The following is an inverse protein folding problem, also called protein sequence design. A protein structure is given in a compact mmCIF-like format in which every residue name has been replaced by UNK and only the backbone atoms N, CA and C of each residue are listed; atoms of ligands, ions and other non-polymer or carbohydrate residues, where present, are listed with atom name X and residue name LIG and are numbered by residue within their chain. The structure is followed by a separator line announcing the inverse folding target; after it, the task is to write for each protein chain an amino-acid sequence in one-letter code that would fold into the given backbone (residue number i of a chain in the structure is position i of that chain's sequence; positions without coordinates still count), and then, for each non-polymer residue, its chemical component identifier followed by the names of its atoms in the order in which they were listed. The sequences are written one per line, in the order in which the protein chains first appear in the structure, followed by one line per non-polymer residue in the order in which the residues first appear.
data_IF_469239148170
#
_entry.id   IF_469239148170
#
_cell.length_a   1.000
_cell.length_b   1.000
_cell.length_c   1.000
_cell.angle_alpha   90.00
_cell.angle_beta   90.00
_cell.angle_gamma   90.00
#
_symmetry.space_group_name_H-M   'P 1'
#
loop_
_entity.id
_entity.type
_entity.pdbx_description
1 polymer ?
#
# COMPACT_ATOMS: atom_id res chain seq x y z
N UNK A 1 -24.62 39.65 -15.31
CA UNK A 1 -25.73 39.04 -15.47
C UNK A 1 -25.42 37.71 -15.57
N UNK A 2 -25.84 37.00 -14.64
CA UNK A 2 -26.58 36.35 -13.86
C UNK A 2 -26.31 35.46 -13.35
N UNK A 3 -26.02 34.62 -12.15
CA UNK A 3 -26.29 33.43 -10.94
C UNK A 3 -26.20 31.77 -11.73
N UNK A 4 -25.86 31.01 -11.46
CA UNK A 4 -25.90 29.76 -10.11
C UNK A 4 -26.42 29.15 -10.53
N UNK A 5 -26.52 27.60 -10.32
CA UNK A 5 -26.68 26.64 -8.98
C UNK A 5 -26.38 25.69 -9.65
N UNK A 6 -25.74 25.08 -8.25
CA UNK A 6 -25.10 23.77 -7.74
C UNK A 6 -26.68 23.10 -7.47
N UNK A 7 -27.17 21.30 -7.58
CA UNK A 7 -27.75 20.77 -6.59
C UNK A 7 -27.51 19.14 -7.03
N UNK A 8 -26.88 18.72 -5.89
CA UNK A 8 -26.52 17.00 -5.93
C UNK A 8 -27.85 16.33 -4.90
N UNK A 9 -28.36 15.35 -5.52
CA UNK A 9 -29.70 14.88 -4.88
C UNK A 9 -28.78 13.73 -3.44
N UNK A 10 -29.05 14.45 -2.80
CA UNK A 10 -28.71 13.27 -1.64
C UNK A 10 -30.36 12.26 -1.59
N UNK A 11 -30.01 10.82 -1.66
CA UNK A 11 -31.06 10.22 -1.28
C UNK A 11 -30.43 9.28 0.17
N UNK A 12 -31.51 9.34 1.24
CA UNK A 12 -31.79 8.71 2.28
C UNK A 12 -32.13 7.34 2.22
N UNK A 13 -31.58 6.38 2.55
CA UNK A 13 -32.24 5.08 2.28
C UNK A 13 -32.27 4.77 4.20
N UNK A 14 -33.54 4.13 3.82
CA UNK A 14 -34.40 4.08 5.45
C UNK A 14 -34.68 2.65 5.70
N UNK A 15 -33.14 2.02 6.41
CA UNK A 15 -33.49 0.73 6.68
C UNK A 15 -34.10 0.66 7.83
N UNK A 16 -35.41 -0.47 8.09
CA UNK A 16 -35.99 -0.68 9.17
C UNK A 16 -35.31 -1.69 9.80
N UNK A 17 -35.34 -1.51 11.11
CA UNK A 17 -34.72 -2.74 12.05
C UNK A 17 -36.17 -3.41 12.65
N UNK A 18 -36.17 -4.72 12.14
CA UNK A 18 -36.81 -5.59 12.51
C UNK A 18 -36.22 -6.50 13.69
N UNK A 19 -37.33 -6.51 15.36
CA UNK A 19 -36.97 -7.40 15.81
C UNK A 19 -36.91 -8.45 16.25
N UNK A 20 -35.58 -9.37 16.07
CA UNK A 20 -35.17 -10.59 16.49
C UNK A 20 -35.84 -11.06 18.08
N UNK A 21 -36.74 -12.02 17.53
CA UNK A 21 -37.51 -12.99 18.79
C UNK A 21 -35.93 -13.47 19.52
N UNK A 22 -35.84 -14.01 20.78
CA UNK A 22 -34.82 -15.28 21.79
C UNK A 22 -34.72 -16.27 21.37
N UNK A 23 -33.70 -16.88 20.89
CA UNK A 23 -33.65 -18.43 20.80
C UNK A 23 -33.55 -19.53 21.67
N UNK A 24 -33.55 -20.53 22.30
CA UNK A 24 -33.80 -21.29 23.30
C UNK A 24 -32.61 -21.59 22.88
N UNK A 25 -31.56 -21.35 24.82
CA UNK A 25 -30.05 -22.55 24.66
C UNK A 25 -30.66 -23.77 24.77
N UNK A 26 -30.06 -24.43 23.62
CA UNK A 26 -29.71 -26.16 24.01
C UNK A 26 -28.37 -26.62 24.29
N UNK A 27 -28.08 -26.68 25.30
CA UNK A 27 -27.02 -27.56 25.67
C UNK A 27 -26.48 -28.58 25.12
N UNK A 28 -25.60 -28.57 24.25
CA UNK A 28 -24.84 -30.03 24.09
C UNK A 28 -23.49 -29.59 24.22
N UNK A 29 -21.99 -30.36 24.33
CA UNK A 29 -20.88 -30.41 25.00
C UNK A 29 -19.99 -29.84 23.37
N UNK A 30 -19.49 -28.92 23.58
CA UNK A 30 -18.53 -28.50 22.69
C UNK A 30 -17.24 -29.23 23.25
N UNK A 31 -16.66 -30.20 22.74
CA UNK A 31 -15.70 -30.74 23.00
C UNK A 31 -14.28 -29.56 22.20
N UNK A 32 -14.00 -28.61 23.30
CA UNK A 32 -12.90 -27.96 23.31
C UNK A 32 -11.67 -28.13 23.02
N UNK A 33 -10.97 -29.30 21.86
CA UNK A 33 -9.71 -29.25 20.81
C UNK A 33 -9.46 -27.91 20.54
N UNK A 34 -8.82 -26.99 21.40
CA UNK A 34 -7.90 -25.78 20.90
C UNK A 34 -6.84 -26.32 20.26
N UNK A 35 -7.09 -26.42 18.62
CA UNK A 35 -5.99 -26.17 17.60
C UNK A 35 -4.80 -25.42 17.81
N UNK A 36 -3.66 -25.18 18.54
CA UNK A 36 -2.51 -23.85 18.59
C UNK A 36 -2.96 -23.03 17.59
N UNK A 37 -3.29 -22.09 17.81
CA UNK A 37 -3.69 -20.86 16.99
C UNK A 37 -1.93 -20.54 16.24
N UNK A 38 -1.59 -21.39 15.58
CA UNK A 38 -0.30 -21.18 14.99
C UNK A 38 0.38 -19.79 14.40
N UNK A 39 0.73 -18.99 15.02
CA UNK A 39 1.07 -17.39 14.91
C UNK A 39 1.72 -17.84 12.94
N UNK A 40 0.82 -16.96 12.46
CA UNK A 40 1.59 -16.78 10.95
C UNK A 40 2.88 -15.96 11.13
N UNK A 41 3.63 -16.31 10.80
CA UNK A 41 5.21 -15.12 11.01
C UNK A 41 4.65 -14.03 10.07
N UNK A 42 4.62 -12.69 11.15
CA UNK A 42 4.67 -11.85 10.08
C UNK A 42 6.36 -12.02 8.90
N UNK A 43 5.69 -11.69 7.81
CA UNK A 43 6.55 -11.35 6.43
C UNK A 43 7.96 -10.41 6.87
N UNK A 44 8.90 -10.86 6.87
CA UNK A 44 10.27 -9.85 7.41
C UNK A 44 10.21 -8.39 6.53
N UNK A 45 10.41 -7.05 7.37
CA UNK A 45 10.96 -5.85 6.90
C UNK A 45 11.96 -5.98 5.62
N UNK A 46 12.22 -5.35 4.72
CA UNK A 46 13.43 -5.39 3.81
C UNK A 46 13.39 -3.91 3.71
N UNK A 47 12.77 -2.78 3.35
CA UNK A 47 13.32 -1.53 2.91
C UNK A 47 12.00 -0.37 2.59
N UNK A 48 12.61 0.76 3.67
CA UNK A 48 11.21 1.39 3.66
C UNK A 48 11.92 2.69 2.61
N UNK A 49 10.60 3.40 1.64
CA UNK A 49 10.91 4.71 0.54
C UNK A 49 9.99 5.26 0.91
N UNK A 50 9.95 6.56 0.17
CA UNK A 50 9.19 7.24 0.06
C UNK A 50 9.54 8.39 -1.38
N UNK A 51 8.00 8.74 -1.75
CA UNK A 51 8.15 9.41 -3.01
C UNK A 51 7.28 10.28 -3.08
N UNK A 52 7.43 11.12 -4.10
CA UNK A 52 7.05 12.58 -3.70
C UNK A 52 6.55 12.87 -5.48
N UNK A 53 5.63 13.34 -5.69
CA UNK A 53 4.86 14.38 -6.90
C UNK A 53 6.14 14.74 -7.60
N UNK A 54 6.82 15.85 -7.06
CA UNK A 54 7.69 16.23 -7.81
C UNK A 54 9.32 16.19 -7.48
N UNK A 55 10.23 16.64 -8.42
CA UNK A 55 11.49 16.82 -8.27
C UNK A 55 11.92 16.96 -6.67
N UNK A 56 13.15 16.46 -6.32
CA UNK A 56 13.68 17.01 -5.30
C UNK A 56 13.78 16.19 -3.67
N UNK A 57 12.32 16.10 -3.40
CA UNK A 57 12.40 15.05 -2.41
C UNK A 57 11.80 15.34 -1.05
N UNK A 58 10.93 16.97 -1.23
CA UNK A 58 11.00 18.19 -0.24
C UNK A 58 9.83 17.81 -0.64
N UNK A 59 9.02 18.18 -1.87
CA UNK A 59 7.50 18.89 -1.73
C UNK A 59 6.71 17.58 -2.50
N UNK A 60 5.22 18.01 -2.03
CA UNK A 60 4.47 16.88 -2.50
C UNK A 60 4.58 15.13 -2.05
N UNK A 61 4.65 14.97 -0.48
CA UNK A 61 5.28 13.81 -0.08
C UNK A 61 4.01 12.83 -0.71
N UNK A 62 4.05 11.93 -0.89
CA UNK A 62 2.58 10.74 -1.66
C UNK A 62 2.44 9.57 -0.54
N UNK A 63 3.78 9.63 0.34
CA UNK A 63 3.59 8.21 1.39
C UNK A 63 5.08 7.52 1.21
N UNK A 64 5.05 6.83 2.56
CA UNK A 64 5.99 5.49 2.49
C UNK A 64 5.77 4.31 1.94
N UNK A 65 6.79 3.89 1.29
CA UNK A 65 6.57 2.31 1.23
C UNK A 65 6.98 1.94 1.76
N UNK A 66 6.59 0.43 2.26
CA UNK A 66 7.70 -0.36 3.36
C UNK A 66 7.25 -1.49 2.81
N UNK A 67 8.54 -2.84 1.97
CA UNK A 67 8.63 -3.74 1.51
C UNK A 67 9.39 -5.00 2.16
N UNK A 68 8.36 -5.95 2.17
CA UNK A 68 9.16 -6.82 2.69
C UNK A 68 8.90 -8.18 2.19
N UNK A 69 9.83 -9.02 2.75
CA UNK A 69 10.57 -10.10 1.66
C UNK A 69 9.81 -11.11 1.00
N UNK A 70 8.80 -10.96 0.84
CA UNK A 70 7.88 -11.42 0.21
C UNK A 70 7.75 -10.59 -1.26
N UNK A 71 8.05 -9.56 -1.47
CA UNK A 71 8.36 -8.60 -2.46
C UNK A 71 9.37 -8.99 -3.23
N UNK A 72 10.02 -9.70 -2.66
CA UNK A 72 11.43 -9.90 -3.02
C UNK A 72 11.61 -10.38 -5.00
N UNK A 73 12.46 -9.73 -5.55
CA UNK A 73 12.32 -10.39 -7.24
C UNK A 73 11.15 -9.75 -7.93
N UNK A 74 9.96 -9.21 -7.07
CA UNK A 74 9.02 -8.51 -7.59
C UNK A 74 9.15 -7.69 -8.33
N UNK A 75 8.25 -7.14 -9.45
CA UNK A 75 8.26 -5.77 -10.54
C UNK A 75 6.86 -5.27 -9.88
N UNK A 76 6.89 -4.34 -8.95
CA UNK A 76 5.97 -3.88 -8.61
C UNK A 76 5.67 -2.17 -9.43
N UNK A 77 4.59 -1.98 -9.46
CA UNK A 77 4.50 -0.63 -10.35
C UNK A 77 3.97 0.26 -9.36
N UNK A 78 4.22 2.14 -9.69
CA UNK A 78 4.15 3.18 -8.84
C UNK A 78 2.67 3.19 -9.11
N UNK A 79 1.60 3.52 -8.11
CA UNK A 79 0.32 4.04 -7.95
C UNK A 79 0.03 4.92 -8.44
N UNK A 80 0.88 6.00 -8.27
CA UNK A 80 0.82 7.34 -8.49
C UNK A 80 2.04 8.00 -9.63
N UNK A 81 1.93 8.56 -10.14
CA UNK A 81 3.04 9.02 -10.69
C UNK A 81 4.02 10.02 -10.07
N UNK A 82 5.05 9.68 -10.15
CA UNK A 82 6.42 10.10 -9.08
C UNK A 82 7.26 11.14 -9.80
N UNK A 83 7.80 11.70 -9.22
CA UNK A 83 8.81 12.94 -9.49
C UNK A 83 10.33 12.91 -8.84
N UNK A 84 9.99 12.32 -7.70
CA UNK A 84 11.37 11.87 -7.16
C UNK A 84 10.80 10.58 -5.96
N UNK A 85 12.06 10.07 -5.35
CA UNK A 85 11.91 8.76 -4.13
C UNK A 85 13.32 8.86 -3.43
N UNK A 86 13.26 8.90 -2.13
CA UNK A 86 14.02 8.96 -0.95
C UNK A 86 13.43 7.46 -0.68
N UNK A 87 15.00 6.81 -0.54
CA UNK A 87 15.12 5.42 0.33
C UNK A 87 15.38 6.24 1.46
N UNK A 88 14.92 5.47 2.92
CA UNK A 88 14.81 5.77 4.10
C UNK A 88 15.96 4.76 4.49
N UNK A 89 15.15 3.51 4.58
CA UNK A 89 16.44 2.13 5.06
C UNK A 89 16.17 1.40 3.90
N UNK A 90 17.33 0.38 3.79
CA UNK A 90 17.19 -0.54 2.91
C UNK A 90 18.22 -1.69 3.65
N UNK A 91 17.60 -3.03 3.38
CA UNK A 91 18.30 -3.95 3.97
C UNK A 91 18.58 -5.10 2.64
N UNK A 92 18.33 -4.68 1.60
CA UNK A 92 18.23 -5.20 0.19
C UNK A 92 17.79 -3.86 -1.06
N UNK A 93 18.50 -4.80 -2.02
CA UNK A 93 18.27 -3.52 -3.02
C UNK A 93 17.45 -2.96 -3.66
N UNK A 94 16.99 -1.57 -3.63
CA UNK A 94 16.04 -1.24 -4.47
C UNK A 94 16.46 -0.59 -5.83
N UNK A 95 15.97 -1.76 -6.60
CA UNK A 95 16.20 -0.80 -8.41
C UNK A 95 14.72 -0.15 -9.07
N UNK A 96 15.18 1.27 -9.69
CA UNK A 96 14.01 1.77 -10.15
C UNK A 96 13.83 1.84 -11.61
N UNK A 97 12.73 1.39 -12.39
CA UNK A 97 12.75 1.43 -13.83
C UNK A 97 12.00 2.50 -14.68
N UNK A 98 12.23 3.16 -15.50
CA UNK A 98 11.39 3.97 -16.86
C UNK A 98 10.23 3.26 -17.16
N UNK A 99 9.92 2.05 -16.85
CA UNK A 99 8.73 0.99 -17.96
C UNK A 99 7.89 0.37 -16.55
N UNK A 100 6.66 0.52 -16.88
CA UNK A 100 5.99 -0.55 -15.84
C UNK A 100 6.29 -2.22 -15.71
N UNK A 101 7.05 -2.55 -16.81
CA UNK A 101 7.76 -4.20 -16.81
C UNK A 101 8.91 -4.56 -16.04
N UNK A 102 9.60 -3.72 -15.53
CA UNK A 102 10.94 -3.48 -15.17
C UNK A 102 11.99 -4.07 -15.90
N UNK A 103 11.87 -3.69 -17.17
CA UNK A 103 12.99 -3.79 -18.04
C UNK A 103 13.67 -2.70 -18.89
N UNK A 104 13.29 -1.51 -18.69
CA UNK A 104 13.61 -0.44 -18.94
C UNK A 104 14.81 0.30 -18.15
N UNK A 105 15.53 0.91 -18.45
CA UNK A 105 16.24 2.21 -17.55
C UNK A 105 16.93 1.46 -16.30
N UNK A 106 17.27 0.57 -15.25
CA UNK A 106 17.12 0.00 -14.29
C UNK A 106 18.44 0.92 -13.53
N UNK A 107 17.65 1.39 -12.30
CA UNK A 107 18.64 2.60 -11.48
C UNK A 107 18.65 2.06 -9.82
N UNK A 108 19.85 1.62 -9.50
CA UNK A 108 20.00 1.49 -7.98
C UNK A 108 19.74 2.87 -7.30
N UNK A 109 18.44 2.33 -6.46
CA UNK A 109 18.10 3.78 -5.21
C UNK A 109 19.02 3.65 -4.44
N UNK A 110 20.51 4.40 -3.82
CA UNK A 110 20.68 4.54 -2.78
C UNK A 110 20.20 5.48 -1.50
N UNK A 111 20.54 4.50 -0.47
CA UNK A 111 19.67 5.12 0.75
C UNK A 111 20.15 6.46 0.86
N UNK A 112 19.49 7.26 1.88
CA UNK A 112 19.31 8.74 1.95
C UNK A 112 19.49 10.13 0.76
N UNK A 113 19.86 9.25 -0.18
CA UNK A 113 19.97 10.10 -1.75
C UNK A 113 18.96 10.22 -2.37
N UNK A 114 18.65 11.30 -2.97
CA UNK A 114 16.70 11.76 -3.56
C UNK A 114 17.35 11.60 -4.68
N UNK A 115 16.39 10.53 -5.44
CA UNK A 115 16.43 10.15 -6.95
C UNK A 115 15.21 10.75 -7.47
N UNK A 116 15.59 12.11 -8.67
CA UNK A 116 14.92 11.91 -9.45
C UNK A 116 14.76 11.44 -10.76
N UNK A 117 13.61 11.25 -11.32
CA UNK A 117 12.79 10.94 -12.25
C UNK A 117 11.45 10.70 -12.27
N UNK A 118 11.29 10.18 -13.66
CA UNK A 118 10.02 9.69 -13.62
C UNK A 118 9.94 8.04 -13.78
N UNK A 119 9.77 7.51 -12.87
CA UNK A 119 10.01 6.21 -12.54
C UNK A 119 8.48 5.73 -12.41
N UNK A 120 8.25 4.42 -13.45
CA UNK A 120 6.74 3.97 -13.54
C UNK A 120 6.86 2.11 -12.65
N UNK A 121 8.14 1.67 -12.50
CA UNK A 121 7.87 0.79 -11.61
C UNK A 121 9.61 0.42 -10.79
N UNK A 122 9.46 -0.34 -9.61
CA UNK A 122 10.85 -0.80 -9.33
C UNK A 122 10.90 -2.46 -8.56
N UNK A 123 12.03 -3.03 -8.16
CA UNK A 123 12.01 -3.97 -7.80
C UNK A 123 12.93 -4.23 -6.47
N UNK A 124 12.73 -4.82 -5.78
CA UNK A 124 13.70 -5.04 -4.62
C UNK A 124 14.26 -6.87 -4.62
N UNK A 125 15.69 -6.58 -4.46
CA UNK A 125 16.56 -7.94 -4.94
C UNK A 125 17.03 -8.11 -3.68
N UNK A 126 16.91 -9.40 -2.72
CA UNK A 126 17.47 -9.70 -1.75
C UNK A 126 18.27 -11.21 -2.82
#
# INVERSE_FOLDING_TARGET
MYFSTVATIAALVLSKLTAGSPIPFSTAGQDTTTAPLARQAADPHEADFRTFGVSGCLDENQGVYTLEKSSDGECLPFVDPIGSLLVADDLCTLTLYSDAECTESPVVAPVGVCQNGTWQSYTLTC
#
